data_IF_905557416448
#
_entry.id   IF_905557416448
#
_cell.length_a   1.000
_cell.length_b   1.000
_cell.length_c   1.000
_cell.angle_alpha   90.00
_cell.angle_beta   90.00
_cell.angle_gamma   90.00
#
_symmetry.space_group_name_H-M   'P 1'
#
loop_
_entity.id
_entity.type
_entity.pdbx_description
1 polymer ?
#
# COMPACT_ATOMS: atom_id res chain seq x y z
N UNK A 1 -5.32 -9.45 15.83
CA UNK A 1 -4.37 -9.51 16.59
C UNK A 1 -4.78 -9.08 17.91
N UNK A 2 -4.04 -9.78 19.36
CA UNK A 2 -4.03 -9.66 20.63
C UNK A 2 -2.86 -8.66 21.10
N UNK A 3 -3.46 -7.69 21.83
CA UNK A 3 -2.55 -6.86 22.70
C UNK A 3 -1.92 -7.38 23.80
N UNK A 4 -1.12 -7.45 24.90
CA UNK A 4 -0.33 -7.61 25.96
C UNK A 4 -1.40 -7.92 27.21
N UNK A 5 -2.81 -7.14 27.20
CA UNK A 5 -3.53 -7.49 28.54
C UNK A 5 -4.84 -8.84 28.13
N UNK A 6 -4.23 -9.07 26.76
CA UNK A 6 -5.30 -10.26 25.96
C UNK A 6 -6.51 -9.19 25.73
N UNK A 7 -6.59 -8.29 25.38
CA UNK A 7 -7.21 -7.47 25.07
C UNK A 7 -7.26 -7.25 23.00
N UNK A 8 -8.19 -6.84 22.11
CA UNK A 8 -7.91 -6.11 20.63
C UNK A 8 -6.55 -5.08 20.83
N UNK A 9 -6.22 -5.56 19.64
CA UNK A 9 -4.91 -4.30 19.81
C UNK A 9 -5.30 -2.88 18.95
N UNK A 10 -4.90 -1.97 19.57
CA UNK A 10 -5.45 -0.95 19.06
C UNK A 10 -4.61 -0.40 18.19
N UNK A 11 -5.43 0.66 17.39
CA UNK A 11 -4.29 1.78 16.13
C UNK A 11 -3.29 2.06 16.83
N UNK A 12 -3.06 2.80 18.03
CA UNK A 12 -1.78 3.17 19.06
C UNK A 12 -1.04 2.26 19.21
N UNK A 13 -1.02 0.66 19.38
CA UNK A 13 -0.40 -0.01 19.98
C UNK A 13 0.24 -0.36 18.17
N UNK A 14 -0.34 -0.71 17.47
CA UNK A 14 -0.07 -0.75 16.45
C UNK A 14 1.02 0.32 15.70
N UNK A 15 0.67 1.38 16.11
CA UNK A 15 1.23 2.82 15.30
C UNK A 15 3.06 2.37 16.32
N UNK A 16 3.09 2.12 17.62
CA UNK A 16 4.14 1.95 18.46
C UNK A 16 4.93 0.50 17.93
N UNK A 17 4.23 -0.36 17.20
CA UNK A 17 5.28 -1.79 17.38
C UNK A 17 5.81 -1.46 15.82
N UNK A 18 5.16 -0.73 14.89
CA UNK A 18 5.79 0.27 13.68
C UNK A 18 6.76 0.80 13.92
N UNK A 19 6.91 1.89 15.01
CA UNK A 19 7.43 2.79 15.02
C UNK A 19 8.82 1.78 15.65
N UNK A 20 9.04 0.98 16.88
CA UNK A 20 9.97 0.24 17.25
C UNK A 20 10.34 -0.71 16.33
N UNK A 21 9.42 -1.53 15.67
CA UNK A 21 10.52 -2.26 14.22
C UNK A 21 11.17 -1.28 13.74
N UNK A 22 10.69 -0.02 12.91
CA UNK A 22 11.64 0.51 12.06
C UNK A 22 12.99 1.82 12.81
N UNK A 23 12.71 1.61 14.05
CA UNK A 23 14.02 1.92 14.92
C UNK A 23 15.23 0.60 14.95
N UNK A 24 14.53 -0.34 14.93
CA UNK A 24 15.38 -1.82 15.09
C UNK A 24 15.85 -2.05 13.72
N UNK A 25 15.38 -0.93 12.80
CA UNK A 25 15.97 -1.47 11.66
C UNK A 25 16.73 -0.41 11.16
N UNK A 26 16.92 0.40 12.07
CA UNK A 26 18.03 1.71 12.06
C UNK A 26 17.37 2.24 11.08
N UNK A 27 16.57 2.83 10.65
CA UNK A 27 15.42 3.69 9.60
C UNK A 27 15.61 4.66 10.30
N UNK A 28 16.15 5.97 9.81
CA UNK A 28 16.44 6.87 10.14
C UNK A 28 15.21 7.89 9.83
N UNK A 29 14.36 7.43 8.68
CA UNK A 29 12.71 8.76 8.01
C UNK A 29 11.90 7.75 9.16
N UNK A 30 10.57 8.43 9.22
CA UNK A 30 9.20 8.63 9.80
C UNK A 30 8.50 7.39 9.48
N UNK A 31 8.77 6.13 9.52
CA UNK A 31 7.79 5.19 9.52
C UNK A 31 6.27 4.77 10.54
N UNK A 32 5.36 4.36 9.19
CA UNK A 32 3.92 4.92 10.29
C UNK A 32 3.38 3.72 8.96
N UNK A 33 1.91 2.81 10.20
CA UNK A 33 1.36 1.73 9.30
C UNK A 33 1.17 2.21 7.65
N UNK A 34 0.70 3.07 7.58
CA UNK A 34 0.14 4.45 6.31
C UNK A 34 1.60 4.43 5.45
N UNK A 35 2.64 4.52 5.74
CA UNK A 35 3.75 4.35 4.93
C UNK A 35 3.66 2.82 3.99
N UNK A 36 4.15 2.02 5.22
CA UNK A 36 4.12 0.37 4.66
C UNK A 36 3.11 0.48 3.69
N UNK A 37 2.00 0.61 4.09
CA UNK A 37 0.81 0.87 3.01
C UNK A 37 1.17 1.26 1.89
N UNK A 38 1.68 2.23 1.35
CA UNK A 38 1.75 2.96 0.59
C UNK A 38 2.98 2.24 -0.49
N UNK A 39 3.99 1.68 0.52
CA UNK A 39 5.36 1.30 0.40
C UNK A 39 5.00 -0.46 -0.42
N UNK A 40 4.41 -0.92 0.03
CA UNK A 40 3.54 -2.24 -0.38
C UNK A 40 2.66 -1.88 -1.94
N UNK A 41 2.16 -0.69 -1.75
CA UNK A 41 1.36 -0.45 -3.24
C UNK A 41 1.83 0.20 -4.62
N UNK A 42 2.98 0.95 -4.14
CA UNK A 42 4.24 1.17 -4.84
C UNK A 42 4.97 0.42 -5.76
N UNK A 43 5.57 -0.56 -4.78
CA UNK A 43 6.08 -1.84 -4.86
C UNK A 43 5.78 -2.83 -5.60
N UNK A 44 4.17 -3.10 -5.48
CA UNK A 44 3.51 -3.55 -6.65
C UNK A 44 3.40 -3.51 -8.15
N UNK A 45 2.61 -1.47 -7.88
CA UNK A 45 2.68 -1.23 -9.32
C UNK A 45 4.17 -0.88 -9.94
N UNK A 46 5.36 -0.75 -9.16
CA UNK A 46 6.60 -0.61 -10.32
C UNK A 46 6.98 -2.22 -10.96
N UNK A 47 6.39 -3.05 -9.94
CA UNK A 47 6.40 -4.69 -10.29
C UNK A 47 5.54 -4.84 -11.54
N UNK A 48 4.81 -4.26 -12.08
CA UNK A 48 3.84 -4.62 -13.07
C UNK A 48 2.59 -5.07 -12.60
N UNK A 49 2.50 -5.17 -11.43
CA UNK A 49 1.00 -5.83 -10.64
C UNK A 49 0.17 -4.66 -10.97
N UNK A 50 -0.81 -5.56 -11.91
CA UNK A 50 -2.44 -5.09 -12.15
C UNK A 50 -2.92 -3.87 -11.15
N UNK A 51 -3.07 -2.99 -11.54
CA UNK A 51 -3.83 -1.69 -10.63
C UNK A 51 -5.27 -1.92 -9.82
N UNK A 52 -5.54 -2.85 -10.25
CA UNK A 52 -7.02 -3.91 -10.12
C UNK A 52 -6.59 -4.95 -8.90
N UNK A 53 -5.96 -5.56 -9.40
CA UNK A 53 -5.21 -6.92 -8.06
C UNK A 53 -4.87 -5.79 -6.56
N UNK A 54 -3.69 -4.66 -7.03
CA UNK A 54 -3.50 -3.97 -5.70
C UNK A 54 -4.57 -3.48 -4.88
N UNK A 55 -5.68 -2.81 -5.64
CA UNK A 55 -6.87 -2.19 -4.72
C UNK A 55 -7.70 -3.39 -3.81
N UNK A 56 -7.80 -4.93 -4.56
CA UNK A 56 -8.54 -6.23 -3.73
C UNK A 56 -7.59 -6.52 -2.59
N UNK A 57 -6.36 -6.48 -2.83
CA UNK A 57 -5.46 -6.91 -1.85
C UNK A 57 -5.25 -5.63 -1.14
N UNK A 58 -5.58 -4.39 -0.76
CA UNK A 58 -5.64 -3.66 0.12
C UNK A 58 -6.64 -3.21 0.57
N UNK A 59 -7.60 -3.86 0.48
CA UNK A 59 -9.29 -4.13 1.14
C UNK A 59 -9.71 -2.89 1.17
N UNK A 60 -10.53 -2.27 0.35
CA UNK A 60 -11.32 -1.40 -0.08
C UNK A 60 -12.66 -1.99 0.25
N UNK A 61 -13.38 -1.65 1.51
CA UNK A 61 -14.67 -1.82 1.50
C UNK A 61 -15.22 -0.22 1.45
N UNK A 62 -14.32 0.44 1.72
CA UNK A 62 -14.50 1.67 1.15
C UNK A 62 -14.00 2.47 0.31
N UNK A 63 -14.80 3.45 -0.53
CA UNK A 63 -14.35 3.38 -1.95
C UNK A 63 -14.27 5.29 -1.54
N UNK A 64 -13.77 5.65 -0.38
CA UNK A 64 -13.74 7.02 -0.04
C UNK A 64 -12.17 8.05 -0.09
N UNK A 65 -11.02 6.82 -0.63
CA UNK A 65 -9.77 7.33 -0.87
C UNK A 65 -9.04 6.96 -1.99
N UNK A 66 -9.78 6.54 -3.03
CA UNK A 66 -9.34 5.94 -4.34
C UNK A 66 -9.04 7.30 -5.95
N UNK A 67 -9.45 8.25 -4.95
CA UNK A 67 -9.26 9.33 -6.10
C UNK A 67 -7.72 9.79 -6.69
N UNK A 68 -7.00 9.50 -5.24
CA UNK A 68 -5.43 9.72 -5.57
C UNK A 68 -4.38 8.81 -6.52
N UNK A 69 -4.90 7.54 -6.99
CA UNK A 69 -4.33 6.94 -7.70
C UNK A 69 -4.29 7.16 -8.99
N UNK A 70 -5.11 7.58 -9.33
CA UNK A 70 -5.60 8.18 -11.09
C UNK A 70 -4.10 8.58 -11.31
N UNK A 71 -3.31 10.01 -10.17
CA UNK A 71 -2.19 10.14 -11.25
C UNK A 71 -1.06 9.08 -11.07
N UNK A 72 -0.71 8.66 -11.45
CA UNK A 72 0.34 7.68 -11.61
C UNK A 72 0.83 7.72 -13.44
N UNK A 73 2.23 7.82 -13.65
CA UNK A 73 2.53 8.54 -14.69
C UNK A 73 1.66 7.61 -16.20
N UNK A 74 1.39 8.07 -17.54
CA UNK A 74 1.22 7.57 -18.73
C UNK A 74 1.40 6.50 -19.16
N UNK A 75 2.47 6.25 -19.16
CA UNK A 75 3.66 5.17 -19.25
C UNK A 75 3.44 3.96 -18.83
N UNK A 76 2.90 3.51 -18.34
CA UNK A 76 2.88 2.34 -17.09
C UNK A 76 1.14 1.88 -17.84
N UNK A 77 0.33 2.57 -17.69
CA UNK A 77 -1.08 2.31 -18.56
C UNK A 77 -1.16 2.63 -19.82
N UNK A 78 0.00 3.27 -20.96
CA UNK A 78 0.02 2.97 -22.21
C UNK A 78 0.65 1.38 -22.66
N UNK A 79 1.55 0.96 -21.87
CA UNK A 79 1.93 -0.03 -21.67
C UNK A 79 1.35 -1.06 -21.79
N UNK A 80 0.09 -1.51 -20.91
CA UNK A 80 -0.72 -2.00 -20.83
C UNK A 80 -1.72 -1.89 -21.45
N UNK A 81 -1.96 -0.53 -22.27
CA UNK A 81 -3.11 -0.30 -23.49
C UNK A 81 -2.13 -1.20 -24.64
N UNK A 82 -1.11 -0.63 -24.57
CA UNK A 82 -0.11 -1.16 -26.03
C UNK A 82 -0.23 -2.91 -26.27
N UNK A 83 -0.39 -3.36 -25.09
CA UNK A 83 0.17 -4.66 -24.88
C UNK A 83 -1.13 -5.54 -24.65
N UNK A 84 -2.32 -5.55 -24.56
CA UNK A 84 -3.68 -5.53 -24.18
C UNK A 84 -4.71 -5.39 -25.24
N UNK A 85 -4.10 -4.19 -26.06
CA UNK A 85 -5.81 -3.53 -26.66
C UNK A 85 -5.91 -3.86 -27.83
N UNK A 86 -6.20 -4.72 -28.36
CA UNK A 86 -6.77 -5.72 -29.89
C UNK A 86 -6.01 -4.42 -31.22
N UNK A 87 -6.23 -3.31 -31.02
CA UNK A 87 -5.84 -2.80 -32.32
C UNK A 87 -4.87 -1.21 -32.16
N UNK A 88 -3.76 -1.96 -30.78
CA UNK A 88 -2.53 -0.66 -30.60
C UNK A 88 -1.52 -0.83 -31.97
#
# INVERSE_FOLDING_TARGET
>A
FVGPRARPLTRQSLWQIVLRAARRAGLRQRVSPHTLRHCFASHLLEGGADLRAVQLMLGHADISTTQIYTHLPSAALRRMYDQFHPRA
#
